data_IF_277089387214
#
_entry.id   IF_277089387214
#
_cell.length_a   1.000
_cell.length_b   1.000
_cell.length_c   1.000
_cell.angle_alpha   90.00
_cell.angle_beta   90.00
_cell.angle_gamma   90.00
#
_symmetry.space_group_name_H-M   'P 1'
#
loop_
_entity.id
_entity.type
_entity.pdbx_description
1 polymer ?
#
# COMPACT_ATOMS: atom_id res chain seq x y z
N UNK A 1 -18.45 26.83 2.07
CA UNK A 1 -18.07 28.01 1.04
C UNK A 1 -17.12 29.25 1.79
N UNK A 2 -17.28 28.77 3.32
CA UNK A 2 -15.92 29.71 3.75
C UNK A 2 -14.79 28.70 4.19
N UNK A 3 -14.60 27.66 4.53
CA UNK A 3 -13.58 26.65 4.74
C UNK A 3 -12.20 27.12 3.05
N UNK A 4 -12.87 26.86 2.12
CA UNK A 4 -12.22 27.48 1.00
C UNK A 4 -11.81 28.47 0.86
N UNK A 5 -12.61 29.67 0.86
CA UNK A 5 -12.31 31.39 0.93
C UNK A 5 -11.07 31.31 2.20
N UNK A 6 -11.20 30.60 3.28
CA UNK A 6 -9.69 30.53 4.47
C UNK A 6 -8.65 30.06 3.86
N UNK A 7 -8.68 28.94 3.27
CA UNK A 7 -7.53 28.56 2.75
C UNK A 7 -6.73 29.27 1.84
N UNK A 8 -7.78 29.81 0.84
CA UNK A 8 -7.00 30.64 -0.42
C UNK A 8 -6.86 32.24 0.29
N UNK A 9 -7.37 32.74 1.59
CA UNK A 9 -6.55 34.39 2.75
C UNK A 9 -5.70 33.44 3.19
N UNK A 10 -5.19 32.16 3.24
CA UNK A 10 -4.14 31.69 4.28
C UNK A 10 -2.83 31.53 2.65
N UNK A 11 -3.28 31.27 1.83
CA UNK A 11 -2.46 31.06 0.66
C UNK A 11 -2.00 29.42 0.48
N UNK A 12 -2.53 28.66 1.51
CA UNK A 12 -2.78 26.92 1.35
C UNK A 12 -3.51 26.50 -0.45
N UNK A 13 -4.20 27.29 -0.89
CA UNK A 13 -4.81 26.92 -2.15
C UNK A 13 -4.83 28.55 -2.68
N UNK A 14 -4.41 27.97 -4.09
CA UNK A 14 -4.12 29.23 -5.07
C UNK A 14 -5.14 29.56 -6.30
N UNK A 15 -5.95 27.99 -6.41
CA UNK A 15 -7.52 27.80 -7.55
C UNK A 15 -8.15 26.89 -6.82
N UNK A 16 -9.25 27.17 -7.23
CA UNK A 16 -10.60 25.79 -6.90
C UNK A 16 -11.52 26.24 -8.64
N UNK A 17 -11.30 24.30 -8.92
CA UNK A 17 -11.96 24.14 -10.23
C UNK A 17 -13.22 23.18 -9.86
N UNK A 18 -14.08 22.99 -10.31
CA UNK A 18 -15.19 22.22 -10.42
C UNK A 18 -15.14 21.69 -12.24
N UNK A 19 -14.61 20.28 -12.14
CA UNK A 19 -14.84 19.65 -13.20
C UNK A 19 -16.03 18.16 -13.41
N UNK A 20 -15.73 17.88 -14.18
CA UNK A 20 -16.92 16.20 -14.59
C UNK A 20 -15.87 15.62 -14.21
N UNK A 21 -16.65 14.39 -13.20
CA UNK A 21 -15.54 13.14 -12.59
C UNK A 21 -16.15 11.84 -13.48
N UNK A 22 -15.01 11.67 -14.28
CA UNK A 22 -15.33 10.00 -15.22
C UNK A 22 -14.99 9.00 -14.80
N UNK A 23 -15.66 7.77 -14.12
CA UNK A 23 -15.25 6.69 -13.65
C UNK A 23 -14.49 5.77 -14.67
N UNK A 24 -13.22 5.22 -14.10
CA UNK A 24 -12.36 4.50 -14.93
C UNK A 24 -13.06 2.90 -14.88
N UNK A 25 -14.04 2.81 -15.39
CA UNK A 25 -14.91 1.63 -15.39
C UNK A 25 -14.38 0.01 -15.85
N UNK A 26 -13.63 0.62 -16.95
CA UNK A 26 -12.17 -0.49 -17.37
C UNK A 26 -11.20 -0.89 -17.04
N UNK A 27 -10.96 0.03 -15.11
CA UNK A 27 -9.61 -0.13 -14.45
C UNK A 27 -10.10 -1.37 -13.45
N UNK A 28 -11.10 -0.66 -12.95
CA UNK A 28 -11.52 -1.32 -11.69
C UNK A 28 -13.02 -2.01 -11.89
N UNK A 29 -13.45 -2.42 -12.99
CA UNK A 29 -14.21 -2.96 -13.17
C UNK A 29 -15.80 -2.74 -12.93
N UNK A 30 -16.57 -2.39 -14.20
CA UNK A 30 -18.02 -1.77 -13.85
C UNK A 30 -18.70 -2.06 -12.58
N UNK A 31 -19.02 -3.48 -12.63
CA UNK A 31 -19.58 -4.43 -11.63
C UNK A 31 -19.41 -4.10 -10.09
N UNK A 32 -18.41 -3.73 -9.74
CA UNK A 32 -17.78 -3.20 -8.81
C UNK A 32 -17.42 -1.60 -8.52
N UNK A 33 -18.12 -0.93 -9.56
CA UNK A 33 -17.35 0.19 -9.19
C UNK A 33 -17.80 1.12 -7.77
N UNK A 34 -18.84 0.87 -7.42
CA UNK A 34 -19.73 1.30 -6.07
C UNK A 34 -18.20 0.91 -4.81
N UNK A 35 -18.52 -0.28 -4.57
CA UNK A 35 -17.16 -1.03 -3.92
C UNK A 35 -15.97 -0.14 -3.79
N UNK A 36 -15.71 -0.30 -5.51
CA UNK A 36 -14.45 0.67 -5.63
C UNK A 36 -13.92 2.03 -4.93
N UNK A 37 -15.70 2.88 -4.98
CA UNK A 37 -15.60 4.22 -4.77
C UNK A 37 -15.32 3.97 -3.07
N UNK A 38 -16.01 3.41 -2.25
CA UNK A 38 -16.38 3.08 -1.07
C UNK A 38 -14.79 2.46 -0.39
N UNK A 39 -13.92 1.42 -1.27
CA UNK A 39 -12.55 1.88 -0.81
C UNK A 39 -11.73 2.44 -0.92
N UNK A 40 -11.70 3.56 -1.89
CA UNK A 40 -11.13 4.68 -2.15
C UNK A 40 -11.56 6.08 -1.42
N UNK A 41 -12.86 6.16 -0.55
CA UNK A 41 -13.70 6.88 0.29
C UNK A 41 -12.70 6.58 1.90
N UNK A 42 -12.72 5.13 2.13
CA UNK A 42 -12.17 5.06 3.75
C UNK A 42 -10.74 4.61 3.62
N UNK A 43 -10.14 4.46 2.45
CA UNK A 43 -8.88 4.69 2.20
C UNK A 43 -8.12 6.23 1.99
N UNK A 44 -8.69 7.04 1.71
CA UNK A 44 -8.75 8.65 2.14
C UNK A 44 -8.35 8.87 3.64
N UNK A 45 -9.92 8.85 3.80
CA UNK A 45 -9.75 9.12 5.37
C UNK A 45 -8.91 8.52 6.24
N UNK A 46 -8.55 7.12 5.52
CA UNK A 46 -7.37 6.54 6.77
C UNK A 46 -6.19 7.37 6.63
N UNK A 47 -5.61 7.77 4.96
CA UNK A 47 -4.73 8.29 4.60
C UNK A 47 -4.33 9.52 5.35
N UNK A 48 -4.95 10.44 5.66
CA UNK A 48 -5.76 12.13 6.15
C UNK A 48 -5.15 11.72 7.72
N UNK A 49 -5.31 10.27 8.13
CA UNK A 49 -5.38 10.43 9.53
C UNK A 49 -3.93 10.03 9.98
N UNK A 50 -2.97 8.62 8.96
CA UNK A 50 -1.48 8.50 8.66
C UNK A 50 -0.78 9.37 8.75
N UNK A 51 -0.63 10.78 7.72
CA UNK A 51 -0.27 11.44 7.51
C UNK A 51 -0.05 12.88 8.54
N UNK A 52 -1.42 12.54 9.51
CA UNK A 52 -1.51 13.78 10.53
C UNK A 52 -0.64 12.97 11.55
N UNK A 53 -0.51 11.80 11.82
CA UNK A 53 0.28 11.42 12.83
C UNK A 53 1.74 11.09 12.56
N UNK A 54 1.87 10.87 11.16
CA UNK A 54 3.57 11.27 10.30
C UNK A 54 4.17 12.64 10.98
N UNK A 55 3.35 13.81 10.55
CA UNK A 55 3.81 15.29 10.88
C UNK A 55 4.09 15.32 11.94
N UNK A 56 3.08 14.82 13.01
CA UNK A 56 3.12 15.39 14.68
C UNK A 56 3.94 14.54 15.28
N UNK A 57 4.60 13.72 14.99
CA UNK A 57 6.06 12.70 15.44
C UNK A 57 7.16 12.92 14.90
N UNK A 58 7.27 13.76 13.76
CA UNK A 58 8.61 14.04 13.14
C UNK A 58 9.27 13.28 12.34
N UNK A 59 8.19 12.45 12.37
CA UNK A 59 8.71 9.96 11.70
C UNK A 59 8.71 9.91 10.48
N UNK A 60 9.08 10.81 9.51
CA UNK A 60 9.14 10.86 8.03
C UNK A 60 10.12 9.58 7.59
N UNK A 61 10.68 9.24 8.52
CA UNK A 61 11.47 8.51 7.96
C UNK A 61 10.54 6.49 8.45
N UNK A 62 9.14 6.94 9.05
CA UNK A 62 8.44 5.79 8.92
C UNK A 62 7.66 5.54 7.59
N UNK A 63 7.17 6.69 6.72
CA UNK A 63 6.29 6.68 5.94
C UNK A 63 6.37 5.62 4.61
N UNK A 64 7.44 5.20 4.64
CA UNK A 64 7.79 4.32 4.06
C UNK A 64 8.00 2.86 4.64
N UNK A 65 7.68 2.64 5.96
CA UNK A 65 7.13 1.38 6.46
C UNK A 65 5.64 1.40 6.73
N UNK A 66 5.12 2.49 6.45
CA UNK A 66 3.68 2.65 6.54
C UNK A 66 3.43 2.19 5.38
N UNK A 67 3.77 3.10 3.78
CA UNK A 67 3.36 1.87 2.90
C UNK A 67 3.72 0.51 2.97
N UNK A 68 4.68 -0.06 3.17
CA UNK A 68 4.77 -1.27 3.01
C UNK A 68 3.66 -2.07 4.40
N UNK A 69 3.16 -1.26 5.42
CA UNK A 69 2.31 -2.01 6.04
C UNK A 69 0.83 -1.96 5.67
N UNK A 70 0.83 -1.00 4.96
CA UNK A 70 -0.56 -0.42 4.19
C UNK A 70 -1.23 -1.58 3.69
N UNK A 71 -0.20 -1.82 2.42
CA UNK A 71 -0.11 -2.76 1.20
C UNK A 71 -0.07 -3.99 1.60
N UNK A 72 0.20 -4.40 2.79
CA UNK A 72 0.59 -5.94 3.23
C UNK A 72 -0.78 -6.13 3.94
N UNK A 73 -1.44 -5.10 4.36
CA UNK A 73 -2.67 -5.24 5.48
C UNK A 73 -3.60 -5.27 4.30
N UNK A 74 -3.46 -4.45 3.24
CA UNK A 74 -4.53 -4.24 2.40
C UNK A 74 -5.31 -5.52 1.57
N UNK A 75 -3.57 -6.39 1.65
CA UNK A 75 -3.51 -7.72 0.36
C UNK A 75 -4.28 -8.71 1.54
N UNK A 76 -4.31 -9.02 3.04
CA UNK A 76 -4.68 -9.49 3.81
C UNK A 76 -6.20 -9.10 4.11
N UNK A 77 -7.20 -8.04 3.59
CA UNK A 77 -8.49 -7.90 3.54
C UNK A 77 -8.83 -8.96 2.16
N UNK A 78 -7.96 -8.99 1.52
CA UNK A 78 -8.31 -9.93 -0.17
C UNK A 78 -8.13 -10.94 0.14
N UNK A 79 -7.49 -11.78 1.47
CA UNK A 79 -7.22 -13.11 2.06
C UNK A 79 -6.31 -13.55 1.45
N UNK A 80 -5.32 -12.48 0.63
CA UNK A 80 -4.28 -13.09 0.19
C UNK A 80 -3.15 -13.53 0.56
N UNK A 81 -2.90 -14.71 0.87
CA UNK A 81 -2.10 -15.86 1.69
C UNK A 81 -0.29 -14.79 1.30
N UNK A 82 0.77 -15.08 2.01
CA UNK A 82 1.77 -15.39 1.89
C UNK A 82 2.33 -15.13 0.67
N UNK A 83 2.24 -16.46 -0.01
CA UNK A 83 2.61 -16.98 -1.62
C UNK A 83 2.30 -15.56 -2.58
N UNK A 84 0.49 -15.60 -2.42
CA UNK A 84 -0.18 -14.86 -2.96
C UNK A 84 0.27 -12.94 -3.45
N UNK A 85 0.84 -12.96 -1.85
CA UNK A 85 1.14 -11.75 -1.92
C UNK A 85 2.64 -11.44 -2.51
N UNK A 86 3.31 -12.04 -2.28
CA UNK A 86 4.95 -12.49 -2.39
C UNK A 86 4.86 -12.18 -4.38
N UNK A 87 3.75 -13.19 -4.86
CA UNK A 87 3.32 -13.81 -6.09
C UNK A 87 3.23 -12.41 -7.24
N UNK A 88 2.14 -11.48 -6.43
CA UNK A 88 1.64 -9.92 -6.51
C UNK A 88 2.36 -8.97 -6.86
N UNK A 89 2.85 -8.97 -5.65
CA UNK A 89 4.31 -7.64 -5.61
C UNK A 89 5.87 -7.78 -6.64
N UNK A 90 5.98 -9.48 -6.62
CA UNK A 90 7.31 -9.70 -7.92
C UNK A 90 6.37 -8.95 -9.39
N UNK A 91 4.95 -9.16 -9.55
CA UNK A 91 4.78 -8.91 -10.87
C UNK A 91 5.29 -7.28 -11.33
N UNK A 92 4.25 -6.66 -10.19
CA UNK A 92 4.15 -5.28 -9.50
C UNK A 92 5.40 -4.70 -10.02
N UNK A 93 6.22 -5.24 -9.29
CA UNK A 93 7.88 -4.78 -9.48
C UNK A 93 8.50 -5.11 -10.86
N UNK A 94 8.10 -5.90 -10.92
CA UNK A 94 9.20 -6.34 -12.31
C UNK A 94 8.38 -5.24 -13.49
N UNK A 95 7.01 -5.37 -13.88
CA UNK A 95 6.87 -3.79 -14.05
C UNK A 95 7.24 -2.48 -14.41
N UNK A 96 7.57 -2.31 -13.09
CA UNK A 96 8.13 -0.72 -12.97
C UNK A 96 9.76 -1.00 -12.69
N UNK A 97 10.71 -1.95 -12.67
CA UNK A 97 11.97 -2.32 -13.43
C UNK A 97 11.91 -2.34 -14.77
N UNK A 98 10.84 -2.52 -15.51
CA UNK A 98 11.42 -2.30 -17.09
C UNK A 98 11.22 -1.11 -17.25
N UNK A 99 10.13 -0.39 -16.74
CA UNK A 99 9.87 0.79 -16.52
C UNK A 99 10.93 1.88 -16.62
N UNK A 100 11.66 2.01 -15.38
CA UNK A 100 12.74 2.63 -14.73
C UNK A 100 13.95 1.68 -15.43
N UNK A 101 13.59 1.01 -16.48
CA UNK A 101 14.89 0.59 -16.82
C UNK A 101 16.16 -0.09 -15.75
N UNK A 102 16.07 -0.64 -14.37
CA UNK A 102 16.08 -1.11 -13.44
C UNK A 102 17.93 -1.94 -13.89
N UNK A 103 18.71 -1.50 -13.77
CA UNK A 103 20.13 -2.35 -13.68
C UNK A 103 20.94 -3.23 -12.90
N UNK A 104 21.61 -3.57 -12.93
CA UNK A 104 22.62 -4.64 -12.25
C UNK A 104 22.21 -3.97 -10.49
N UNK A 105 23.58 -2.49 -10.58
CA UNK A 105 23.61 -2.04 -10.16
C UNK A 105 22.68 -0.89 -8.83
N UNK A 106 21.16 -0.57 -9.93
CA UNK A 106 20.21 -0.57 -9.12
C UNK A 106 19.58 -1.91 -8.19
N UNK A 107 19.48 -3.10 -8.34
CA UNK A 107 18.95 -4.15 -8.28
C UNK A 107 20.24 -4.09 -6.79
N UNK A 108 21.17 -3.89 -6.88
CA UNK A 108 22.07 -4.38 -6.03
C UNK A 108 21.90 -2.57 -4.80
N UNK A 109 21.89 -2.07 -5.30
CA UNK A 109 21.16 -0.90 -4.23
C UNK A 109 19.63 -1.20 -3.73
N UNK A 110 19.07 -1.57 -4.02
CA UNK A 110 17.89 -1.91 -3.40
C UNK A 110 17.75 -2.66 -2.65
N UNK A 111 18.83 -4.28 -2.96
CA UNK A 111 18.85 -5.10 -1.72
C UNK A 111 20.04 -4.48 -0.69
N UNK A 112 20.60 -3.95 -1.03
CA UNK A 112 21.18 -3.36 -0.03
C UNK A 112 20.92 -2.36 1.15
N UNK A 113 19.65 -2.08 0.49
CA UNK A 113 18.34 -0.90 1.84
C UNK A 113 17.42 -2.24 2.34
N UNK A 114 17.04 -3.04 1.88
CA UNK A 114 16.71 -3.83 2.30
C UNK A 114 17.34 -4.66 3.62
N UNK A 115 18.13 -5.24 3.27
CA UNK A 115 19.66 -5.65 4.51
C UNK A 115 19.93 -4.34 5.54
N UNK A 116 19.94 -3.30 5.04
CA UNK A 116 20.35 -2.69 6.14
C UNK A 116 19.07 -2.09 6.97
N UNK A 117 18.04 -1.78 6.61
CA UNK A 117 16.48 -1.74 7.79
C UNK A 117 16.31 -3.10 7.59
N UNK A 118 16.41 -4.36 7.37
CA UNK A 118 16.28 -5.83 7.35
C UNK A 118 15.23 -6.01 9.53
N UNK A 119 15.94 -5.50 10.28
CA UNK A 119 15.11 -5.54 11.61
C UNK A 119 14.50 -4.64 12.24
N UNK A 120 14.26 -3.22 11.37
CA UNK A 120 13.55 -2.16 11.62
C UNK A 120 12.35 -2.77 11.19
N UNK A 121 11.74 -3.18 9.80
CA UNK A 121 11.09 -3.82 8.73
C UNK A 121 10.10 -4.59 9.42
N UNK A 122 11.66 -5.64 9.91
CA UNK A 122 10.73 -7.16 11.00
C UNK A 122 10.08 -6.69 12.28
N UNK A 123 10.79 -5.34 12.80
CA UNK A 123 10.08 -4.62 14.02
C UNK A 123 8.63 -3.98 13.53
N UNK A 124 8.88 -3.30 12.92
CA UNK A 124 7.24 -2.85 12.35
C UNK A 124 6.15 -3.31 11.80
N UNK A 125 6.69 -4.51 10.93
CA UNK A 125 5.52 -5.45 10.15
C UNK A 125 4.94 -6.57 11.32
N UNK A 126 5.85 -6.69 12.23
CA UNK A 126 4.93 -7.41 13.58
C UNK A 126 4.52 -6.84 14.58
N UNK A 127 4.66 -5.36 14.59
CA UNK A 127 4.05 -5.00 15.74
C UNK A 127 2.33 -5.03 16.14
N UNK A 128 2.06 -4.73 17.12
CA UNK A 128 0.95 -5.10 17.38
C UNK A 128 0.29 -4.13 17.47
N UNK A 129 -1.10 -3.79 16.56
CA UNK A 129 -1.89 -2.40 16.02
C UNK A 129 -1.96 -2.17 17.58
N UNK A 130 -2.26 -2.64 18.73
CA UNK A 130 -2.68 -2.30 20.14
C UNK A 130 -1.43 -0.99 20.23
N UNK A 131 -0.08 -1.17 20.45
CA UNK A 131 1.08 -0.27 20.74
C UNK A 131 1.47 0.37 19.31
N UNK A 132 1.19 0.30 18.01
CA UNK A 132 1.20 1.03 17.40
C UNK A 132 0.28 1.63 16.36
N UNK A 133 -0.15 3.54 17.40
CA UNK A 133 -1.07 3.90 16.83
C UNK A 133 -1.27 3.92 14.62
N UNK A 134 -0.24 3.85 13.56
CA UNK A 134 -0.38 3.92 12.24
C UNK A 134 -0.78 2.69 12.22
N UNK A 135 -0.60 1.41 12.59
CA UNK A 135 -0.93 0.27 12.59
C UNK A 135 -2.77 0.22 12.68
N UNK A 136 -2.96 0.21 14.16
CA UNK A 136 -4.29 0.87 14.24
C UNK A 136 -4.97 1.62 13.53
N UNK A 137 -4.69 2.24 13.02
CA UNK A 137 -5.10 2.97 11.76
C UNK A 137 -5.40 2.48 10.70
N UNK A 138 -4.59 1.68 10.01
CA UNK A 138 -4.79 0.80 8.65
C UNK A 138 -5.82 -0.49 9.62
N UNK A 139 -6.08 -1.09 10.43
CA UNK A 139 -6.78 -1.74 10.81
C UNK A 139 -8.26 -1.91 11.16
N UNK A 140 -8.58 -0.25 11.60
CA UNK A 140 -9.83 0.29 11.70
C UNK A 140 -10.09 0.49 10.13
N UNK A 141 -9.01 0.70 9.23
CA UNK A 141 -9.92 0.78 7.69
C UNK A 141 -10.13 -0.36 7.48
N UNK A 142 -9.02 -1.58 7.36
CA UNK A 142 -9.64 -2.87 7.02
C UNK A 142 -10.59 -3.03 7.52
N UNK A 143 -11.04 -2.91 8.53
CA UNK A 143 -12.25 -3.68 8.97
C UNK A 143 -13.39 -3.11 8.77
N UNK A 144 -13.53 -1.89 8.69
CA UNK A 144 -14.72 -1.03 7.32
C UNK A 144 -14.83 -1.48 6.08
N UNK A 145 -13.61 -1.57 5.44
CA UNK A 145 -13.64 -2.06 3.89
C UNK A 145 -13.42 -2.96 3.58
N UNK A 146 -13.99 -4.22 4.33
CA UNK A 146 -13.94 -5.79 4.82
C UNK A 146 -15.29 -6.08 3.86
N UNK A 147 -16.36 -5.30 4.09
CA UNK A 147 -17.57 -5.46 3.17
C UNK A 147 -17.15 -6.05 1.44
N UNK A 148 -16.73 -4.70 1.27
CA UNK A 148 -17.03 -4.40 -0.16
C UNK A 148 -15.37 -4.79 -0.81
N UNK A 149 -14.44 -5.31 0.13
CA UNK A 149 -13.49 -6.31 -0.74
C UNK A 149 -14.04 -7.75 -0.86
N UNK A 150 -14.55 -8.12 -0.11
CA UNK A 150 -15.15 -9.58 -0.18
C UNK A 150 -16.23 -9.50 -1.37
N UNK A 151 -17.13 -8.51 -1.63
CA UNK A 151 -17.77 -8.06 -2.71
C UNK A 151 -16.83 -8.02 -3.84
N UNK A 152 -15.84 -7.50 -4.42
CA UNK A 152 -14.86 -6.80 -5.51
C UNK A 152 -14.28 -8.51 -5.70
N UNK A 153 -13.64 -9.35 -4.57
CA UNK A 153 -13.05 -10.32 -4.33
C UNK A 153 -14.19 -11.87 -5.28
N UNK A 154 -15.05 -11.86 -4.56
CA UNK A 154 -16.45 -12.76 -5.44
C UNK A 154 -16.78 -12.55 -6.49
N UNK A 155 -16.63 -11.09 -7.03
CA UNK A 155 -17.18 -11.15 -8.47
C UNK A 155 -15.89 -10.75 -9.35
N UNK A 156 -14.92 -11.13 -9.06
CA UNK A 156 -13.77 -10.45 -9.88
C UNK A 156 -12.87 -12.29 -10.09
N UNK A 157 -12.56 -12.66 -11.32
CA UNK A 157 -11.58 -13.66 -11.30
C UNK A 157 -10.21 -13.33 -10.70
N UNK A 158 -9.58 -14.74 -10.57
CA UNK A 158 -8.37 -13.79 -9.91
C UNK A 158 -7.39 -13.07 -10.62
N UNK A 159 -6.71 -13.03 -11.99
CA UNK A 159 -6.03 -12.14 -13.15
C UNK A 159 -6.73 -10.72 -12.64
N UNK A 160 -8.21 -10.61 -13.07
CA UNK A 160 -8.59 -9.50 -12.89
C UNK A 160 -8.36 -8.46 -11.44
N UNK A 161 -8.42 -9.52 -10.49
CA UNK A 161 -8.79 -9.04 -9.17
C UNK A 161 -7.11 -8.51 -8.71
N UNK A 162 -5.97 -9.12 -9.18
CA UNK A 162 -4.88 -8.89 -9.06
C UNK A 162 -4.60 -7.27 -10.04
N UNK A 163 -4.88 -6.95 -11.28
CA UNK A 163 -4.97 -5.72 -11.84
C UNK A 163 -5.50 -4.84 -11.15
N UNK A 164 -6.53 -4.76 -10.61
CA UNK A 164 -7.66 -4.26 -9.64
C UNK A 164 -6.65 -3.82 -8.10
N UNK A 165 -6.41 -4.53 -7.77
CA UNK A 165 -5.59 -4.25 -6.56
C UNK A 165 -4.15 -3.82 -6.35
N UNK A 166 -3.42 -4.02 -7.48
CA UNK A 166 -2.69 -3.17 -8.01
C UNK A 166 -2.83 -1.80 -8.66
N UNK A 167 -3.74 -0.91 -9.32
CA UNK A 167 -4.38 -0.20 -9.29
C UNK A 167 -5.16 0.00 -7.99
N UNK A 168 -6.13 -0.12 -6.94
CA UNK A 168 -5.80 0.40 -5.73
C UNK A 168 -4.57 0.84 -4.86
N UNK A 169 -3.56 -0.13 -4.92
CA UNK A 169 -2.32 0.66 -4.30
C UNK A 169 -1.72 0.78 -4.47
N UNK A 170 -1.72 1.49 -6.06
CA UNK A 170 -1.41 2.79 -6.81
C UNK A 170 -1.50 3.91 -6.18
N UNK A 171 -3.09 3.73 -6.19
CA UNK A 171 -3.98 4.92 -5.62
C UNK A 171 -3.50 5.52 -4.11
N UNK A 172 -3.43 4.34 -3.54
CA UNK A 172 -3.08 4.55 -1.93
C UNK A 172 -1.41 5.56 -1.99
N UNK A 173 -0.65 4.80 -2.88
CA UNK A 173 0.64 5.50 -2.94
C UNK A 173 0.86 6.70 -3.41
N UNK A 174 -0.33 7.34 -4.39
CA UNK A 174 -0.78 8.57 -4.66
C UNK A 174 -1.26 9.74 -3.61
N UNK A 175 -1.88 8.80 -2.42
CA UNK A 175 -2.24 9.90 -1.39
C UNK A 175 -0.85 9.67 -0.33
N UNK A 176 -0.22 8.21 0.06
CA UNK A 176 0.78 8.72 0.71
C UNK A 176 2.30 9.26 0.36
N UNK A 177 2.71 9.33 -0.80
CA UNK A 177 3.93 9.98 -1.14
C UNK A 177 3.68 11.74 -1.82
N UNK A 178 4.06 12.68 -1.70
CA UNK A 178 4.25 13.72 -1.87
C UNK A 178 4.65 14.05 -3.18
N UNK A 179 5.48 13.56 -3.51
CA UNK A 179 6.70 13.59 -4.29
C UNK A 179 6.99 12.30 -5.10
N UNK A 180 7.72 12.00 -6.43
CA UNK A 180 8.32 11.05 -6.93
C UNK A 180 7.25 9.29 -6.81
N UNK A 181 6.05 9.71 -6.73
CA UNK A 181 5.22 8.31 -6.26
C UNK A 181 5.56 7.05 -6.72
N UNK A 182 5.49 7.07 -8.35
CA UNK A 182 6.00 5.98 -8.93
C UNK A 182 8.02 4.75 -8.45
N UNK A 183 8.55 6.08 -8.06
CA UNK A 183 9.81 5.39 -7.68
C UNK A 183 9.62 5.07 -6.35
N UNK A 184 8.49 5.94 -5.49
CA UNK A 184 8.51 5.57 -3.98
C UNK A 184 7.81 3.99 -4.22
N UNK A 185 6.81 3.78 -4.88
CA UNK A 185 6.08 2.30 -5.03
C UNK A 185 6.95 1.69 -5.57
N UNK A 186 7.82 1.50 -6.34
CA UNK A 186 8.67 0.47 -7.66
C UNK A 186 9.78 -0.21 -5.88
N UNK A 187 10.25 0.96 -5.28
CA UNK A 187 11.29 0.69 -3.81
C UNK A 187 10.18 0.11 -2.69
N UNK A 188 9.01 0.02 -2.57
CA UNK A 188 8.29 -0.33 -1.85
C UNK A 188 7.99 -1.70 -1.94
N UNK A 189 7.41 -2.11 -3.32
CA UNK A 189 7.65 -3.27 -4.21
C UNK A 189 8.93 -4.03 -3.94
N UNK A 190 9.85 -3.92 -4.13
CA UNK A 190 11.08 -4.38 -4.00
C UNK A 190 11.53 -4.69 -2.49
N UNK A 191 11.10 -3.69 -1.55
CA UNK A 191 10.96 -4.22 -0.39
C UNK A 191 10.33 -5.33 0.37
N UNK A 192 9.10 -5.41 -0.32
CA UNK A 192 7.72 -6.24 0.30
C UNK A 192 8.39 -7.29 -0.58
N UNK A 193 8.90 -7.80 -1.31
CA UNK A 193 9.25 -8.64 -2.34
C UNK A 193 10.40 -9.67 -1.24
N UNK A 194 11.51 -8.38 -0.52
CA UNK A 194 12.53 -8.93 -0.14
C UNK A 194 11.94 -9.25 1.44
N UNK A 195 10.86 -9.13 1.63
CA UNK A 195 9.88 -8.87 3.15
C UNK A 195 9.72 -10.46 3.28
N UNK A 196 8.67 -10.77 2.04
CA UNK A 196 8.30 -11.71 2.31
C UNK A 196 8.80 -13.06 1.61
N UNK A 197 10.26 -13.03 1.34
CA UNK A 197 10.70 -14.29 1.23
C UNK A 197 11.54 -14.66 1.92
N UNK A 198 12.20 -13.48 2.82
CA UNK A 198 12.50 -14.13 4.13
C UNK A 198 11.50 -14.54 4.78
N UNK A 199 10.34 -13.88 5.40
CA UNK A 199 9.35 -14.55 6.02
C UNK A 199 9.08 -15.93 5.35
N UNK A 200 8.97 -16.77 4.07
CA UNK A 200 8.60 -17.85 3.77
C UNK A 200 10.01 -18.52 4.14
N UNK A 201 10.89 -18.02 3.83
CA UNK A 201 12.16 -18.79 4.28
C UNK A 201 12.27 -19.42 5.59
N UNK A 202 12.54 -18.33 6.70
CA UNK A 202 11.77 -18.63 8.24
C UNK A 202 10.99 -19.92 8.24
N UNK A 203 9.55 -19.54 7.93
CA UNK A 203 8.46 -20.66 8.01
C UNK A 203 9.21 -22.17 7.61
N UNK A 204 9.67 -21.84 5.61
CA UNK A 204 10.42 -23.38 5.96
C UNK A 204 11.61 -23.98 6.69
N UNK A 205 11.80 -23.16 7.59
CA UNK A 205 13.11 -23.36 8.44
C UNK A 205 12.47 -24.19 9.70
N UNK A 206 11.56 -23.39 9.77
CA UNK A 206 10.43 -23.80 11.48
C UNK A 206 9.91 -25.24 11.11
N UNK A 207 9.03 -25.56 9.90
CA UNK A 207 8.72 -26.88 9.66
C UNK A 207 9.56 -27.67 9.74
N UNK A 208 11.04 -27.95 8.98
CA UNK A 208 12.14 -28.81 8.72
C UNK A 208 12.82 -29.08 9.83
N UNK A 209 12.76 -28.16 11.34
CA UNK A 209 13.10 -28.49 12.37
C UNK A 209 11.79 -29.01 13.69
N UNK A 210 10.74 -28.67 13.11
CA UNK A 210 9.29 -29.23 14.00
C UNK A 210 9.17 -30.97 13.02
N UNK A 211 9.64 -31.03 11.83
CA UNK A 211 9.35 -32.22 11.35
C UNK A 211 10.70 -33.48 11.59
N UNK A 212 11.68 -32.66 12.29
CA UNK A 212 12.77 -33.83 11.91
C UNK A 212 13.34 -33.84 13.46
#
# INVERSE_FOLDING_TARGET
RDTFRRLSDQHTIWKIQTETYERELSRYGEMVMEETETLFFYDSECMVKLLTVLELTDNDNERWMVGMAAIDSFLSVFEYDMMARKKLTEHLRTGFFKEFQVNAMTKKDLSTKYRNHKNEIDRFMKSNPDSNDLKALLLERNQIILTAANRIREALEPERLDDVLGSHIHMMMNRLFDSNNRQCEMILYDLLCSYYTSVLAREKKAQLTISG
#
